data_IF_915394217507
#
_entry.id   IF_915394217507
#
_cell.length_a   1.000
_cell.length_b   1.000
_cell.length_c   1.000
_cell.angle_alpha   90.00
_cell.angle_beta   90.00
_cell.angle_gamma   90.00
#
_symmetry.space_group_name_H-M   'P 1'
#
loop_
_entity.id
_entity.type
_entity.pdbx_description
1 polymer ?
#
# COMPACT_ATOMS: atom_id res chain seq x y z
N UNK A 1 -43.30 70.12 -48.12
CA UNK A 1 -42.09 70.58 -47.43
C UNK A 1 -42.39 71.95 -46.12
N UNK A 2 -42.59 73.08 -46.38
CA UNK A 2 -43.45 74.09 -44.92
C UNK A 2 -43.55 73.60 -44.26
N UNK A 3 -45.44 73.41 -44.63
CA UNK A 3 -46.41 72.88 -43.86
C UNK A 3 -46.18 70.97 -43.05
N UNK A 4 -45.13 70.42 -43.92
CA UNK A 4 -44.94 69.32 -43.64
C UNK A 4 -43.90 69.50 -41.99
N UNK A 5 -42.90 70.51 -42.40
CA UNK A 5 -42.22 70.76 -41.45
C UNK A 5 -42.76 71.47 -39.98
N UNK A 6 -43.48 72.01 -40.11
CA UNK A 6 -44.20 73.07 -38.64
C UNK A 6 -44.98 71.71 -38.12
N UNK A 7 -45.68 70.57 -38.79
CA UNK A 7 -46.47 69.83 -38.13
C UNK A 7 -45.26 68.95 -37.54
N UNK A 8 -44.27 68.75 -38.13
CA UNK A 8 -43.20 68.06 -36.97
C UNK A 8 -43.17 68.33 -36.06
N UNK A 9 -42.61 70.09 -36.27
CA UNK A 9 -42.37 70.64 -34.94
C UNK A 9 -43.31 70.53 -33.99
N UNK A 10 -44.40 70.85 -34.29
CA UNK A 10 -45.74 70.71 -33.34
C UNK A 10 -45.61 69.40 -32.83
N UNK A 11 -45.86 68.09 -33.61
CA UNK A 11 -45.35 66.98 -32.68
C UNK A 11 -44.37 67.05 -31.87
N UNK A 12 -43.65 67.56 -31.82
CA UNK A 12 -42.39 67.56 -31.32
C UNK A 12 -42.66 67.98 -29.57
N UNK A 13 -42.71 69.36 -30.23
CA UNK A 13 -43.47 70.49 -29.07
C UNK A 13 -44.29 69.49 -28.35
N UNK A 14 -45.48 69.42 -28.75
CA UNK A 14 -46.47 68.62 -28.04
C UNK A 14 -45.82 67.25 -27.13
N UNK A 15 -45.07 66.54 -27.70
CA UNK A 15 -44.54 65.34 -26.87
C UNK A 15 -43.07 65.69 -25.82
N UNK A 16 -42.52 66.99 -26.20
CA UNK A 16 -42.02 67.52 -25.38
C UNK A 16 -42.58 68.14 -23.91
N UNK A 17 -43.48 69.00 -24.30
CA UNK A 17 -44.64 69.72 -23.37
C UNK A 17 -45.45 68.63 -22.65
N UNK A 18 -46.51 67.66 -23.04
CA UNK A 18 -46.84 66.68 -22.36
C UNK A 18 -46.11 65.75 -21.96
N UNK A 19 -44.55 65.66 -21.67
CA UNK A 19 -43.44 65.46 -20.35
C UNK A 19 -43.92 63.51 -20.46
N UNK A 20 -44.61 63.23 -21.49
CA UNK A 20 -44.92 61.62 -21.85
C UNK A 20 -43.50 60.63 -21.93
N UNK A 21 -42.50 61.33 -22.42
CA UNK A 21 -41.13 60.32 -22.56
C UNK A 21 -40.19 60.74 -21.10
N UNK A 22 -40.69 62.14 -20.13
CA UNK A 22 -39.85 61.84 -18.94
C UNK A 22 -40.64 60.83 -18.00
N UNK A 23 -42.21 61.08 -18.10
CA UNK A 23 -43.15 60.04 -17.32
C UNK A 23 -42.30 58.73 -17.55
N UNK A 24 -42.49 58.38 -19.11
CA UNK A 24 -41.84 56.50 -18.95
C UNK A 24 -40.88 56.23 -18.56
N UNK A 25 -39.72 57.62 -18.80
CA UNK A 25 -38.37 56.79 -18.41
C UNK A 25 -38.45 56.80 -16.46
N UNK A 26 -39.16 57.90 -16.13
CA UNK A 26 -39.74 58.26 -14.45
C UNK A 26 -39.81 56.40 -13.74
N UNK A 27 -40.99 56.22 -15.26
CA UNK A 27 -41.98 55.09 -14.36
C UNK A 27 -40.75 53.74 -14.70
N UNK A 28 -39.91 53.53 -15.75
CA UNK A 28 -39.48 52.49 -16.26
C UNK A 28 -37.78 52.73 -14.84
N UNK A 29 -37.38 53.68 -14.88
CA UNK A 29 -36.53 53.26 -13.20
C UNK A 29 -37.41 53.32 -12.26
N UNK A 30 -38.07 53.23 -11.77
CA UNK A 30 -39.20 53.16 -10.75
C UNK A 30 -39.60 51.54 -10.62
N UNK A 31 -40.06 51.02 -11.93
CA UNK A 31 -39.92 49.61 -12.09
C UNK A 31 -38.58 48.62 -11.62
N UNK A 32 -37.22 49.42 -12.57
CA UNK A 32 -35.97 48.77 -11.98
C UNK A 32 -35.45 49.12 -10.53
N UNK A 33 -35.93 50.09 -10.14
CA UNK A 33 -35.56 49.97 -8.64
C UNK A 33 -36.70 48.76 -8.03
N UNK A 34 -37.70 48.59 -8.12
CA UNK A 34 -38.40 47.74 -7.64
C UNK A 34 -37.54 46.09 -7.43
N UNK A 35 -37.56 45.89 -9.11
CA UNK A 35 -36.94 44.99 -9.14
C UNK A 35 -35.44 44.60 -8.52
N UNK A 36 -34.82 45.33 -8.28
CA UNK A 36 -33.47 45.43 -7.68
C UNK A 36 -33.60 45.17 -6.22
N UNK A 37 -34.64 45.93 -5.51
CA UNK A 37 -35.21 45.79 -4.25
C UNK A 37 -35.48 44.60 -3.82
N UNK A 38 -36.19 43.75 -4.78
CA UNK A 38 -36.70 42.43 -4.77
C UNK A 38 -35.84 41.56 -4.98
N UNK A 39 -34.38 41.41 -5.66
CA UNK A 39 -33.17 40.91 -5.92
C UNK A 39 -32.63 41.35 -4.77
N UNK A 40 -32.25 42.03 -3.97
CA UNK A 40 -31.74 42.27 -2.56
C UNK A 40 -32.45 41.81 -1.81
N UNK A 41 -33.45 41.34 -1.68
CA UNK A 41 -34.21 40.66 -0.44
C UNK A 41 -33.80 39.16 -0.82
N UNK A 42 -34.22 38.91 -1.85
CA UNK A 42 -33.64 37.47 -2.59
C UNK A 42 -32.22 37.29 -2.02
N UNK A 43 -31.45 37.95 -2.44
CA UNK A 43 -29.87 37.69 -2.17
C UNK A 43 -29.83 37.56 -0.09
N UNK A 44 -30.50 38.43 0.32
CA UNK A 44 -30.10 38.81 2.02
C UNK A 44 -30.80 37.11 2.54
N UNK A 45 -32.19 36.66 1.71
CA UNK A 45 -32.93 35.25 2.56
C UNK A 45 -31.66 34.18 2.18
N UNK A 46 -30.99 34.24 1.19
CA UNK A 46 -30.62 33.01 0.63
C UNK A 46 -28.90 33.42 1.69
N UNK A 47 -28.39 34.32 1.92
CA UNK A 47 -27.36 34.53 2.92
C UNK A 47 -27.50 34.02 4.30
N UNK A 48 -28.88 34.19 4.44
CA UNK A 48 -29.45 33.86 6.01
C UNK A 48 -29.45 32.48 6.06
N UNK A 49 -30.09 31.43 5.20
CA UNK A 49 -29.84 30.18 4.63
C UNK A 49 -28.68 29.50 4.55
N UNK A 50 -27.64 29.93 4.22
CA UNK A 50 -26.30 29.51 4.01
C UNK A 50 -25.50 29.59 5.41
N UNK A 51 -25.64 30.69 6.06
CA UNK A 51 -25.09 31.02 7.44
C UNK A 51 -25.75 29.78 8.18
N UNK A 52 -27.23 29.56 8.30
CA UNK A 52 -28.46 28.52 9.41
C UNK A 52 -27.08 26.70 8.92
N UNK A 53 -27.21 27.01 7.60
CA UNK A 53 -26.89 25.08 6.83
C UNK A 53 -25.09 25.34 7.90
N UNK A 54 -24.58 26.51 7.40
CA UNK A 54 -23.02 26.33 7.83
C UNK A 54 -22.87 26.44 9.13
N UNK A 55 -23.94 26.86 10.16
CA UNK A 55 -23.76 26.38 11.38
C UNK A 55 -24.09 25.11 11.75
N UNK A 56 -25.02 24.59 11.22
CA UNK A 56 -25.54 23.38 11.29
C UNK A 56 -24.26 22.01 11.01
N UNK A 57 -24.07 22.37 9.76
CA UNK A 57 -22.57 21.50 9.29
C UNK A 57 -21.64 21.59 10.47
N UNK A 58 -21.05 23.02 10.93
CA UNK A 58 -20.01 22.89 12.46
C UNK A 58 -20.68 22.32 12.83
N UNK A 59 -21.75 22.32 14.04
CA UNK A 59 -22.34 21.93 15.18
C UNK A 59 -22.15 20.38 15.03
N UNK A 60 -22.64 19.47 13.99
CA UNK A 60 -22.49 18.12 13.25
C UNK A 60 -21.38 17.59 13.30
N UNK A 61 -20.56 18.09 12.60
CA UNK A 61 -18.71 18.17 12.88
C UNK A 61 -18.26 18.16 13.96
N UNK A 62 -18.69 19.01 14.73
CA UNK A 62 -17.98 19.28 16.60
C UNK A 62 -18.31 18.08 16.94
N UNK A 63 -19.90 17.82 16.80
CA UNK A 63 -20.51 16.18 17.73
C UNK A 63 -19.67 14.90 17.39
N UNK A 64 -19.66 15.00 15.95
CA UNK A 64 -18.85 13.69 15.66
C UNK A 64 -17.54 13.70 15.72
N UNK A 65 -16.68 14.71 16.10
CA UNK A 65 -15.24 14.71 16.43
C UNK A 65 -15.07 14.45 18.08
N UNK A 66 -16.36 14.75 18.57
CA UNK A 66 -16.21 14.32 20.20
C UNK A 66 -16.23 12.74 20.42
N UNK A 67 -17.38 12.02 19.85
CA UNK A 67 -17.94 10.57 19.96
C UNK A 67 -16.49 10.07 19.21
N UNK A 68 -16.02 10.47 18.21
CA UNK A 68 -14.82 10.16 17.47
C UNK A 68 -13.86 9.94 18.64
N UNK A 69 -13.58 10.84 19.04
CA UNK A 69 -12.22 11.36 19.84
C UNK A 69 -12.50 10.14 21.17
N UNK A 70 -14.16 10.32 22.05
CA UNK A 70 -14.53 9.12 22.72
C UNK A 70 -14.36 8.04 22.80
N UNK A 71 -14.09 7.48 21.39
CA UNK A 71 -14.29 6.05 20.71
C UNK A 71 -12.52 5.78 21.36
N UNK A 72 -11.98 6.51 20.73
CA UNK A 72 -10.32 6.23 20.30
C UNK A 72 -10.17 6.42 22.01
N UNK A 73 -10.42 7.42 22.78
CA UNK A 73 -10.12 6.39 24.00
C UNK A 73 -10.13 5.83 24.96
N UNK A 74 -11.78 4.76 24.69
CA UNK A 74 -11.75 3.60 25.27
C UNK A 74 -11.20 2.63 24.18
N UNK A 75 -10.81 2.56 22.99
CA UNK A 75 -10.06 1.68 22.80
C UNK A 75 -8.56 1.56 23.25
N UNK A 76 -8.12 2.84 23.18
CA UNK A 76 -6.91 3.05 24.01
C UNK A 76 -6.43 2.34 25.40
N UNK A 77 -7.98 2.60 25.91
CA UNK A 77 -7.80 1.84 27.31
C UNK A 77 -8.11 0.66 27.17
N UNK A 78 -8.73 -0.09 26.45
CA UNK A 78 -9.00 -1.60 26.14
C UNK A 78 -7.62 -2.10 25.50
N UNK A 79 -7.02 -1.35 24.75
CA UNK A 79 -5.37 -2.00 24.25
C UNK A 79 -4.48 -1.88 25.59
N UNK A 80 -4.12 -1.14 26.02
CA UNK A 80 -3.76 -0.80 27.62
C UNK A 80 -4.13 -2.51 28.38
N UNK A 81 -5.28 -2.38 28.52
CA UNK A 81 -5.50 -4.23 29.26
C UNK A 81 -5.44 -5.35 28.49
N UNK A 82 -5.53 -4.95 27.20
CA UNK A 82 -4.96 -6.00 26.36
C UNK A 82 -3.37 -6.63 26.57
N UNK A 83 -2.72 -5.40 26.61
CA UNK A 83 -1.24 -5.58 27.07
C UNK A 83 -0.67 -5.97 28.41
N UNK A 84 -1.93 -5.51 29.54
CA UNK A 84 -1.39 -5.76 30.57
C UNK A 84 -1.81 -7.25 30.58
N UNK A 85 -3.05 -7.77 30.53
CA UNK A 85 -3.37 -9.39 30.42
C UNK A 85 -2.38 -10.38 29.88
N UNK A 86 -1.64 -10.00 28.31
CA UNK A 86 -0.83 -10.43 27.84
C UNK A 86 0.31 -10.78 28.77
N UNK A 87 0.92 -9.96 29.13
CA UNK A 87 2.30 -9.66 29.68
C UNK A 87 2.17 -10.29 31.03
N UNK A 88 0.70 -10.89 31.92
CA UNK A 88 0.25 -11.72 32.85
C UNK A 88 0.24 -12.56 32.55
N UNK A 89 0.19 -13.28 31.40
CA UNK A 89 0.04 -14.36 31.10
C UNK A 89 1.47 -15.23 30.42
N UNK A 90 2.03 -13.79 29.99
CA UNK A 90 3.99 -14.24 29.60
C UNK A 90 4.28 -14.55 31.49
N UNK A 91 4.42 -14.01 32.23
CA UNK A 91 4.36 -14.02 33.72
C UNK A 91 3.96 -15.57 34.16
N UNK A 92 2.78 -15.36 33.67
CA UNK A 92 2.67 -17.38 34.39
C UNK A 92 3.10 -17.98 33.84
N UNK A 93 3.73 -18.02 32.17
CA UNK A 93 4.41 -19.11 31.58
C UNK A 93 5.83 -19.35 32.35
N UNK A 94 6.04 -17.92 32.15
CA UNK A 94 7.58 -18.25 32.94
C UNK A 94 7.87 -18.93 33.79
N UNK A 95 6.60 -18.66 35.17
CA UNK A 95 7.01 -19.46 36.73
C UNK A 95 6.57 -21.06 36.41
N UNK A 96 5.86 -21.87 35.15
CA UNK A 96 5.66 -23.03 35.45
C UNK A 96 6.86 -24.41 34.43
N UNK A 97 7.97 -23.72 34.04
CA UNK A 97 9.06 -23.92 33.47
C UNK A 97 9.83 -24.32 34.24
N UNK A 98 9.99 -25.21 35.42
CA UNK A 98 11.56 -25.85 35.84
C UNK A 98 12.24 -26.39 34.75
N UNK A 99 13.30 -25.91 35.42
CA UNK A 99 14.81 -26.28 33.66
C UNK A 99 14.32 -28.02 34.09
N UNK A 100 13.95 -28.71 33.25
CA UNK A 100 14.39 -30.77 32.93
C UNK A 100 15.23 -30.08 31.99
N UNK A 101 16.85 -30.25 31.77
CA UNK A 101 17.18 -31.06 31.22
C UNK A 101 16.97 -31.83 29.70
N UNK A 102 17.15 -31.91 28.70
CA UNK A 102 18.10 -32.78 27.93
C UNK A 102 17.83 -32.26 26.87
N UNK A 103 19.33 -32.31 26.26
CA UNK A 103 19.50 -32.39 24.86
C UNK A 103 18.92 -33.19 23.84
N UNK A 104 18.58 -32.63 22.74
CA UNK A 104 18.47 -33.05 21.14
C UNK A 104 18.90 -31.92 19.74
N UNK A 105 19.84 -32.69 19.14
CA UNK A 105 20.04 -31.76 17.93
C UNK A 105 18.79 -32.03 17.28
N UNK A 106 18.63 -31.28 16.50
CA UNK A 106 17.70 -31.27 14.79
C UNK A 106 17.94 -29.55 13.98
N UNK A 107 18.36 -29.21 12.66
CA UNK A 107 18.61 -28.25 12.16
C UNK A 107 17.84 -27.19 11.43
N UNK A 108 18.72 -26.21 11.56
CA UNK A 108 18.31 -25.04 11.09
C UNK A 108 17.22 -25.36 9.32
N UNK A 109 15.84 -25.16 9.72
CA UNK A 109 14.85 -24.53 8.40
C UNK A 109 13.54 -23.51 8.88
N UNK A 110 13.76 -22.61 9.36
CA UNK A 110 12.42 -21.86 9.54
C UNK A 110 12.75 -20.59 10.10
N UNK A 111 13.01 -19.83 8.30
CA UNK A 111 13.08 -17.89 8.30
C UNK A 111 11.79 -17.13 8.42
N UNK A 112 11.41 -16.67 9.72
CA UNK A 112 10.28 -15.73 10.07
C UNK A 112 9.95 -14.52 9.18
N UNK A 113 9.24 -15.19 8.53
CA UNK A 113 8.09 -14.29 8.07
C UNK A 113 7.41 -13.13 9.33
N UNK A 114 8.04 -12.46 10.19
CA UNK A 114 8.12 -11.51 10.86
C UNK A 114 7.76 -9.74 10.37
N UNK A 115 7.10 -9.37 9.30
CA UNK A 115 6.34 -8.43 9.22
C UNK A 115 5.19 -8.20 9.38
N UNK A 116 4.35 -7.86 9.77
CA UNK A 116 2.58 -7.84 9.51
C UNK A 116 2.20 -7.71 7.94
N UNK A 117 2.06 -8.50 7.35
CA UNK A 117 1.25 -8.65 6.44
C UNK A 117 0.14 -8.08 7.52
N UNK A 118 -0.95 -6.82 7.25
CA UNK A 118 -2.05 -6.73 7.74
C UNK A 118 -3.25 -8.02 7.80
N UNK A 119 -3.33 -8.62 8.95
CA UNK A 119 -3.87 -9.55 9.16
C UNK A 119 -5.50 -9.07 8.58
N UNK A 120 -5.89 -9.04 7.53
CA UNK A 120 -6.92 -8.62 6.63
C UNK A 120 -7.67 -10.03 6.31
N UNK A 121 -8.51 -10.42 7.57
CA UNK A 121 -9.49 -11.47 7.39
C UNK A 121 -10.23 -11.22 6.68
N UNK A 122 -10.57 -10.23 5.62
CA UNK A 122 -11.46 -9.28 4.79
C UNK A 122 -10.42 -9.70 3.48
N UNK A 123 -11.26 -10.43 2.67
CA UNK A 123 -10.16 -10.83 1.22
C UNK A 123 -10.83 -9.77 0.52
N UNK A 124 -9.40 -9.45 -0.29
CA UNK A 124 -9.50 -8.12 -1.11
C UNK A 124 -10.26 -8.31 -2.27
N UNK A 125 -11.23 -6.84 -2.91
CA UNK A 125 -12.56 -7.17 -3.45
C UNK A 125 -11.88 -6.37 -4.56
N UNK A 126 -11.51 -7.35 -5.36
CA UNK A 126 -11.44 -6.27 -7.09
C UNK A 126 -12.39 -5.21 -7.58
N UNK A 127 -11.99 -4.16 -7.75
CA UNK A 127 -13.17 -2.79 -8.07
C UNK A 127 -13.06 -2.77 -9.68
N UNK A 128 -11.60 -2.44 -10.10
CA UNK A 128 -11.08 -1.88 -11.70
C UNK A 128 -10.14 -2.44 -11.70
N UNK A 129 -10.15 -2.91 -13.01
CA UNK A 129 -9.10 -3.75 -13.50
C UNK A 129 -8.28 -2.81 -14.69
N UNK A 130 -6.60 -2.80 -15.01
CA UNK A 130 -5.58 -2.43 -15.44
C UNK A 130 -6.00 -0.62 -15.21
N UNK A 131 -6.22 0.05 -13.95
CA UNK A 131 -6.44 1.11 -13.84
C UNK A 131 -4.65 2.19 -13.52
N UNK A 132 -4.90 3.66 -14.58
CA UNK A 132 -3.60 4.21 -14.84
C UNK A 132 -3.64 5.46 -13.25
N UNK A 133 -2.67 5.00 -12.91
CA UNK A 133 -1.75 5.97 -11.80
C UNK A 133 -0.29 6.63 -11.68
N UNK A 134 0.01 7.58 -10.92
CA UNK A 134 1.00 8.20 -10.84
C UNK A 134 1.41 7.92 -9.40
N UNK A 135 3.14 7.49 -8.98
CA UNK A 135 3.50 7.39 -8.05
C UNK A 135 3.48 8.73 -7.15
N UNK A 136 3.11 8.39 -6.13
CA UNK A 136 3.52 9.87 -4.72
C UNK A 136 4.62 10.02 -4.39
N UNK A 137 4.68 8.03 -3.74
CA UNK A 137 6.13 7.80 -2.93
C UNK A 137 5.91 6.64 -2.49
N UNK A 138 7.33 6.17 -2.71
CA UNK A 138 7.22 4.62 -2.17
C UNK A 138 8.66 4.57 -1.27
N UNK A 139 8.53 4.20 -0.08
CA UNK A 139 9.86 3.83 1.30
C UNK A 139 10.24 2.65 0.18
N UNK A 140 11.29 2.45 0.39
CA UNK A 140 12.40 1.51 -0.11
C UNK A 140 12.73 0.54 1.38
N UNK A 141 13.00 1.45 2.13
CA UNK A 141 13.50 0.44 3.95
C UNK A 141 11.73 -0.70 3.67
N UNK A 142 10.98 0.12 3.93
CA UNK A 142 9.70 -0.34 4.62
C UNK A 142 8.93 -0.75 3.58
N UNK A 143 8.99 -1.10 2.08
CA UNK A 143 9.13 -1.76 1.01
C UNK A 143 7.35 -1.88 0.70
N UNK A 144 6.77 -0.42 0.84
CA UNK A 144 5.44 0.23 1.00
C UNK A 144 5.59 1.67 0.02
N UNK A 145 4.27 2.09 -0.66
CA UNK A 145 4.17 3.28 -1.00
C UNK A 145 2.59 3.74 -1.28
N UNK A 146 2.40 5.10 -1.67
CA UNK A 146 0.95 5.35 -2.79
C UNK A 146 1.21 6.05 -4.17
N UNK A 147 0.08 5.68 -4.57
CA UNK A 147 -0.11 5.61 -5.84
C UNK A 147 -1.31 6.64 -5.96
N UNK A 148 -1.56 7.72 -6.78
CA UNK A 148 -2.97 8.32 -6.95
C UNK A 148 -3.37 8.25 -8.55
N UNK A 149 -5.03 8.03 -8.30
CA UNK A 149 -5.45 7.54 -9.47
C UNK A 149 -6.53 8.73 -9.17
N UNK A 150 -6.98 8.78 -10.85
CA UNK A 150 -8.18 9.68 -10.97
C UNK A 150 -9.30 8.53 -11.21
N UNK A 151 -10.56 8.73 -10.46
CA UNK A 151 -11.99 7.81 -10.67
C UNK A 151 -12.93 8.54 -11.19
N UNK A 152 -13.38 8.25 -12.24
CA UNK A 152 -14.60 9.31 -12.99
C UNK A 152 -15.95 8.35 -12.51
N UNK A 153 -16.35 9.12 -11.14
CA UNK A 153 -17.46 8.61 -10.32
C UNK A 153 -18.93 9.66 -11.45
N UNK A 154 -19.86 9.71 -11.86
CA UNK A 154 -20.87 10.19 -11.97
C UNK A 154 -20.55 11.80 -13.02
N UNK A 155 -19.51 11.51 -14.05
CA UNK A 155 -18.81 13.06 -14.53
C UNK A 155 -18.09 13.66 -13.81
N UNK A 156 -17.63 13.49 -12.31
CA UNK A 156 -17.03 14.44 -11.75
C UNK A 156 -15.34 13.14 -11.14
N UNK A 157 -14.26 13.75 -12.00
CA UNK A 157 -13.13 13.44 -11.60
C UNK A 157 -12.47 13.55 -10.12
N UNK A 158 -12.36 12.41 -9.26
CA UNK A 158 -12.04 12.59 -8.36
C UNK A 158 -10.56 11.89 -7.95
N UNK A 159 -9.39 12.41 -7.60
CA UNK A 159 -8.44 12.25 -7.34
C UNK A 159 -8.46 10.99 -5.56
N UNK A 160 -7.85 10.06 -5.63
CA UNK A 160 -8.03 8.92 -4.72
C UNK A 160 -6.65 8.10 -4.90
N UNK A 161 -6.03 7.94 -3.57
CA UNK A 161 -5.03 7.55 -2.99
C UNK A 161 -4.97 5.54 -2.88
N UNK A 162 -4.42 5.29 -3.97
CA UNK A 162 -4.06 3.58 -2.98
C UNK A 162 -2.98 3.11 -2.71
N UNK A 163 -2.84 2.22 -1.69
CA UNK A 163 -1.36 1.60 -1.13
C UNK A 163 -0.81 0.48 -1.90
N UNK A 164 0.33 0.56 -1.85
CA UNK A 164 1.15 -0.28 -2.73
C UNK A 164 2.19 -1.14 -2.12
N UNK A 165 2.36 -2.18 -2.43
CA UNK A 165 3.74 -3.13 -1.56
C UNK A 165 4.32 -3.83 -2.86
N UNK A 166 6.05 -3.76 -2.56
CA UNK A 166 6.88 -4.19 -2.95
C UNK A 166 6.60 -5.61 -3.76
N UNK A 167 6.05 -6.37 -3.10
CA UNK A 167 5.58 -7.71 -3.42
C UNK A 167 4.25 -7.69 -4.55
N UNK A 168 3.59 -6.84 -4.92
CA UNK A 168 2.69 -6.32 -5.58
C UNK A 168 2.95 -5.42 -6.91
N UNK A 169 4.52 -5.59 -7.03
CA UNK A 169 4.56 -5.11 -8.06
C UNK A 169 5.27 -6.25 -8.78
N UNK A 170 4.49 -6.78 -10.38
CA UNK A 170 4.56 -7.29 -11.06
C UNK A 170 5.66 -7.16 -12.02
N UNK A 171 5.84 -6.32 -12.37
CA UNK A 171 7.02 -6.42 -13.47
C UNK A 171 8.08 -5.19 -13.08
N UNK A 172 9.55 -5.58 -12.77
CA UNK A 172 10.49 -4.92 -12.27
C UNK A 172 11.78 -5.66 -13.27
N UNK A 173 12.84 -4.43 -12.84
CA UNK A 173 14.22 -4.63 -13.29
C UNK A 173 14.79 -5.96 -12.47
N UNK A 174 14.28 -6.01 -10.97
CA UNK A 174 14.69 -6.20 -9.90
C UNK A 174 14.07 -7.15 -9.45
N UNK A 175 14.81 -8.44 -10.10
CA UNK A 175 13.70 -9.75 -9.77
C UNK A 175 13.12 -10.23 -8.55
N UNK A 176 14.24 -9.98 -7.25
CA UNK A 176 13.14 -10.60 -6.18
C UNK A 176 12.54 -9.16 -5.61
N UNK A 177 10.93 -10.12 -5.66
CA UNK A 177 9.89 -9.03 -5.00
C UNK A 177 10.08 -8.25 -4.26
N UNK A 178 10.57 -8.65 -2.82
CA UNK A 178 10.55 -7.74 -1.59
C UNK A 178 11.40 -6.51 -2.20
N UNK A 179 12.46 -6.48 -2.73
CA UNK A 179 13.63 -5.76 -3.29
C UNK A 179 13.05 -4.33 -4.36
N UNK A 180 11.34 -5.10 -5.01
CA UNK A 180 11.11 -3.79 -6.44
C UNK A 180 10.83 -2.81 -5.40
N UNK A 181 10.63 -1.86 -6.07
CA UNK A 181 10.67 -0.18 -5.78
C UNK A 181 9.41 0.34 -7.35
N UNK A 182 9.70 1.77 -6.45
CA UNK A 182 8.97 2.48 -7.56
C UNK A 182 9.61 4.01 -7.85
N UNK A 183 9.70 4.67 -8.85
CA UNK A 183 10.13 5.98 -8.57
C UNK A 183 8.92 7.14 -8.31
N UNK A 184 9.17 8.15 -7.68
CA UNK A 184 8.10 9.28 -7.55
C UNK A 184 7.85 9.56 -8.57
N UNK A 185 6.71 9.96 -8.98
CA UNK A 185 5.99 10.06 -10.18
C UNK A 185 6.00 9.62 -11.23
N UNK A 186 6.54 8.65 -11.10
CA UNK A 186 6.28 6.96 -12.12
C UNK A 186 4.55 6.98 -12.83
N UNK A 187 4.40 6.90 -13.81
CA UNK A 187 3.14 5.99 -14.16
C UNK A 187 3.62 4.95 -14.41
N UNK A 188 2.13 3.98 -13.88
CA UNK A 188 2.13 3.07 -13.22
C UNK A 188 0.34 2.43 -14.09
N UNK A 189 0.40 1.17 -14.18
CA UNK A 189 -0.85 0.41 -14.46
C UNK A 189 -0.87 -0.60 -13.53
N UNK A 190 -2.62 -0.78 -12.81
CA UNK A 190 -2.49 -2.02 -12.13
C UNK A 190 -3.81 -2.27 -11.87
N UNK A 191 -4.71 -3.36 -11.03
CA UNK A 191 -5.34 -3.53 -10.44
C UNK A 191 -5.80 -3.08 -9.31
N UNK A 192 -7.15 -2.64 -8.97
CA UNK A 192 -7.60 -2.02 -7.54
C UNK A 192 -8.12 -2.74 -7.05
N UNK A 193 -8.00 -2.98 -5.68
CA UNK A 193 -8.33 -4.06 -4.73
C UNK A 193 -9.14 -2.79 -3.78
N UNK A 194 -10.34 -3.38 -3.58
CA UNK A 194 -11.18 -2.83 -1.75
C UNK A 194 -10.67 -3.35 -0.97
N UNK A 195 -10.03 -2.95 0.09
CA UNK A 195 -9.87 -3.94 1.49
C UNK A 195 -11.20 -3.55 2.72
N UNK A 196 -11.29 -2.21 2.91
CA UNK A 196 -12.22 -1.33 3.64
C UNK A 196 -12.98 -0.72 2.81
N UNK A 197 -14.13 -0.15 3.48
CA UNK A 197 -14.88 1.37 3.11
C UNK A 197 -13.60 2.67 3.04
N UNK A 198 -13.20 2.63 1.93
CA UNK A 198 -12.46 3.91 1.41
C UNK A 198 -10.97 3.69 1.30
N UNK A 199 -10.45 2.45 1.51
CA UNK A 199 -8.75 1.62 1.60
C UNK A 199 -8.99 1.15 0.54
N UNK A 200 -7.82 1.58 -0.26
CA UNK A 200 -7.47 1.09 -1.67
C UNK A 200 -6.32 0.57 -1.56
N UNK A 201 -6.03 -0.63 -2.51
CA UNK A 201 -4.51 -1.11 -2.34
C UNK A 201 -4.68 -1.80 -4.02
N UNK A 202 -3.32 -1.30 -4.67
CA UNK A 202 -2.91 -1.52 -6.00
C UNK A 202 -2.26 -3.27 -5.96
N UNK A 203 -2.62 -3.83 -6.81
CA UNK A 203 -2.01 -5.61 -7.40
C UNK A 203 -1.49 -5.20 -9.16
N UNK A 204 -0.93 -6.17 -8.86
CA UNK A 204 -0.23 -6.42 -10.42
C UNK A 204 0.28 -5.26 -11.20
N UNK A 205 0.83 -4.64 -10.39
CA UNK A 205 1.56 -3.25 -11.20
C UNK A 205 2.42 -3.18 -11.91
N UNK A 206 2.80 -2.67 -12.65
CA UNK A 206 3.57 -2.60 -13.66
C UNK A 206 3.61 -1.48 -14.92
N UNK A 207 4.46 -1.01 -15.02
CA UNK A 207 5.08 0.09 -16.12
C UNK A 207 3.72 0.55 -17.33
N UNK A 208 3.70 1.50 -18.15
CA UNK A 208 2.79 1.64 -19.27
C UNK A 208 3.03 0.63 -20.07
N UNK A 209 1.63 -0.15 -20.86
CA UNK A 209 1.80 -1.32 -21.98
C UNK A 209 2.71 -2.31 -21.35
N UNK A 210 2.30 -2.42 -19.85
CA UNK A 210 2.48 -3.68 -19.19
C UNK A 210 4.86 -4.11 -19.48
N UNK A 211 4.95 -2.77 -19.25
CA UNK A 211 6.89 -2.70 -19.53
C UNK A 211 6.91 -2.98 -17.95
N UNK A 212 8.35 -2.91 -17.83
CA UNK A 212 9.15 -3.00 -16.69
C UNK A 212 9.06 -1.53 -15.85
N UNK A 213 8.28 -1.29 -14.61
CA UNK A 213 8.76 -0.49 -13.75
C UNK A 213 10.65 0.24 -13.82
N UNK A 214 10.31 1.98 -13.61
CA UNK A 214 11.61 2.33 -13.66
C UNK A 214 12.07 2.19 -12.52
N UNK A 215 11.46 2.11 -11.56
CA UNK A 215 12.12 2.25 -10.26
C UNK A 215 13.50 3.15 -9.67
N UNK A 216 13.72 2.50 -8.72
CA UNK A 216 15.45 3.05 -8.18
C UNK A 216 16.50 2.27 -8.00
N UNK A 217 17.18 2.21 -8.46
CA UNK A 217 18.66 1.45 -8.53
C UNK A 217 19.35 1.80 -7.06
N UNK A 218 19.03 0.24 -6.28
CA UNK A 218 19.95 0.82 -4.49
C UNK A 218 20.56 -0.16 -4.46
N UNK A 219 21.82 0.35 -3.91
CA UNK A 219 23.08 -0.30 -3.84
C UNK A 219 23.17 -0.19 -2.46
N UNK A 220 22.24 -2.05 -1.96
CA UNK A 220 22.68 -1.91 -0.60
C UNK A 220 23.83 -2.32 0.02
N UNK A 221 24.96 -1.34 0.73
CA UNK A 221 26.11 -1.65 1.32
C UNK A 221 25.49 -2.57 2.48
N UNK A 222 25.93 -3.49 2.49
CA UNK A 222 25.77 -4.83 3.72
C UNK A 222 26.47 -4.03 4.48
N UNK A 223 26.48 -3.45 5.56
CA UNK A 223 27.45 -3.12 6.33
C UNK A 223 27.56 -4.48 7.18
N UNK A 224 28.73 -5.10 6.66
CA UNK A 224 29.23 -6.71 7.43
C UNK A 224 29.77 -5.88 8.64
N UNK A 225 28.86 -6.11 9.88
CA UNK A 225 29.65 -5.78 10.89
C UNK A 225 30.50 -7.04 10.97
N UNK A 226 31.90 -7.32 10.45
CA UNK A 226 32.46 -8.32 10.44
C UNK A 226 33.21 -8.27 12.15
N UNK A 227 32.59 -9.37 12.99
CA UNK A 227 32.67 -9.60 14.19
C UNK A 227 34.22 -10.01 14.44
N UNK A 228 35.28 -9.74 14.48
CA UNK A 228 36.67 -10.61 14.41
C UNK A 228 36.24 -11.43 15.38
N UNK A 229 37.07 -12.53 14.25
CA UNK A 229 36.50 -13.74 14.36
C UNK A 229 37.61 -14.15 15.48
N UNK A 230 37.14 -14.53 16.28
CA UNK A 230 38.21 -14.70 17.94
C UNK A 230 38.44 -16.30 17.83
N UNK A 231 38.69 -16.83 16.50
CA UNK A 231 38.69 -18.69 16.33
C UNK A 231 39.71 -18.62 15.16
N UNK A 232 41.20 -19.21 15.73
CA UNK A 232 41.62 -20.11 16.13
C UNK A 232 43.36 -19.97 15.78
N UNK A 233 44.27 -20.32 16.60
CA UNK A 233 45.05 -20.91 16.55
C UNK A 233 44.87 -22.49 17.57
N UNK A 234 44.64 -23.35 17.21
CA UNK A 234 44.95 -24.57 17.53
C UNK A 234 45.78 -25.44 16.31
N UNK A 235 46.80 -25.75 16.70
CA UNK A 235 48.18 -25.82 15.75
C UNK A 235 48.06 -27.44 15.24
N UNK A 236 48.13 -27.33 13.89
CA UNK A 236 47.59 -28.82 13.48
C UNK A 236 48.67 -29.55 13.23
N UNK A 237 48.44 -30.80 14.69
CA UNK A 237 48.85 -31.83 14.27
C UNK A 237 49.09 -32.89 13.25
N UNK A 238 48.53 -32.70 12.17
CA UNK A 238 48.68 -33.43 11.43
C UNK A 238 49.27 -33.75 10.17
N UNK A 239 51.04 -34.15 10.58
CA UNK A 239 51.58 -34.52 9.25
C UNK A 239 52.48 -35.43 10.05
N UNK A 240 52.63 -36.74 10.59
CA UNK A 240 53.51 -37.65 10.93
C UNK A 240 53.88 -39.17 9.76
N UNK A 241 54.71 -38.89 8.69
CA UNK A 241 54.33 -40.42 7.91
C UNK A 241 54.81 -41.78 9.08
N UNK A 242 53.55 -42.63 9.31
CA UNK A 242 53.68 -44.20 9.87
C UNK A 242 55.07 -44.62 8.66
N UNK A 243 56.50 -45.35 9.48
CA UNK A 243 56.95 -46.32 8.41
C UNK A 243 56.32 -47.81 8.48
N UNK A 244 56.05 -48.86 7.62
CA UNK A 244 55.56 -49.80 7.73
C UNK A 244 57.24 -50.66 8.26
N UNK A 245 56.62 -51.60 8.95
CA UNK A 245 57.09 -53.00 9.23
C UNK A 245 56.86 -53.74 10.24
N UNK A 246 56.06 -55.06 10.16
CA UNK A 246 56.60 -56.25 11.22
C UNK A 246 55.89 -56.75 12.39
N UNK A 247 55.34 -58.16 11.82
CA UNK A 247 54.58 -58.86 12.73
C UNK A 247 53.04 -59.15 13.10
N UNK A 248 52.45 -59.64 12.62
CA UNK A 248 52.21 -60.86 13.61
C UNK A 248 51.04 -61.94 12.52
N UNK A 249 51.15 -62.85 12.38
CA UNK A 249 49.72 -63.60 11.64
C UNK A 249 48.68 -64.25 12.26
N UNK A 250 47.97 -64.91 11.42
CA UNK A 250 46.20 -65.20 11.64
C UNK A 250 46.63 -66.44 12.39
N UNK A 251 45.32 -66.97 13.13
CA UNK A 251 44.71 -67.83 12.73
C UNK A 251 43.43 -67.98 14.14
N UNK A 252 42.19 -68.07 13.12
CA UNK A 252 41.00 -68.75 13.91
C UNK A 252 40.81 -70.41 13.36
N UNK A 253 41.09 -71.01 13.99
CA UNK A 253 40.68 -72.44 14.14
C UNK A 253 39.80 -72.95 13.21
N UNK A 254 40.02 -74.25 12.67
CA UNK A 254 39.32 -75.45 12.60
C UNK A 254 38.30 -75.63 10.98
N UNK A 255 38.20 -76.69 10.33
CA UNK A 255 38.71 -78.23 10.24
C UNK A 255 37.92 -78.91 9.02
N UNK A 256 39.13 -79.53 8.19
CA UNK A 256 38.50 -80.87 7.30
C UNK A 256 37.26 -80.77 6.46
N UNK A 257 37.18 -81.67 5.41
CA UNK A 257 38.10 -82.59 4.74
C UNK A 257 37.53 -83.00 3.21
N UNK A 258 37.70 -84.00 2.93
CA UNK A 258 37.07 -84.68 2.12
C UNK A 258 36.77 -84.00 0.50
N UNK A 259 36.55 -84.68 -0.31
CA UNK A 259 37.36 -85.83 -1.36
C UNK A 259 36.66 -85.68 -2.79
N UNK A 260 37.85 -85.82 -3.59
CA UNK A 260 37.23 -86.65 -4.87
C UNK A 260 37.41 -85.88 -6.06
N UNK A 261 38.00 -85.81 -6.92
CA UNK A 261 37.18 -86.36 -8.39
C UNK A 261 37.22 -85.48 -9.56
N UNK A 262 37.74 -85.16 -10.38
CA UNK A 262 37.37 -85.50 -12.04
C UNK A 262 36.41 -84.65 -12.63
N UNK A 263 35.98 -83.75 -12.98
CA UNK A 263 35.59 -83.47 -14.32
C UNK A 263 35.43 -82.61 -14.98
N UNK A 264 36.18 -82.96 -16.41
CA UNK A 264 36.07 -81.89 -17.70
C UNK A 264 35.11 -80.72 -18.41
N UNK A 265 35.76 -79.59 -19.04
CA UNK A 265 34.57 -79.32 -19.97
C UNK A 265 34.86 -77.83 -20.49
N UNK A 266 35.96 -76.94 -20.56
CA UNK A 266 35.89 -76.16 -21.25
C UNK A 266 35.39 -76.40 -22.94
N UNK A 267 34.83 -75.74 -23.30
CA UNK A 267 33.81 -74.87 -24.43
C UNK A 267 33.86 -73.43 -24.75
N UNK A 268 34.43 -72.42 -24.77
CA UNK A 268 34.16 -71.90 -26.42
C UNK A 268 33.54 -70.55 -26.51
N UNK A 269 34.94 -69.62 -26.60
CA UNK A 269 34.89 -69.19 -28.05
C UNK A 269 34.26 -68.38 -28.68
N UNK A 270 34.23 -67.14 -29.38
CA UNK A 270 33.88 -66.19 -30.26
C UNK A 270 32.48 -65.64 -29.38
N UNK A 271 32.24 -64.27 -29.55
CA UNK A 271 32.75 -63.06 -30.43
C UNK A 271 32.42 -61.82 -29.83
#
# INVERSE_FOLDING_TARGET
MASELEKLISTIQKNIHNGELKTNIISNFQNLCGQIQNLSGQIQNLNVQIQTLTHEKICVENNCLKQINAAHLRNTILSDKVMALQNQLLQQKTCFEKPQSDSIDKPAAHMDTSYPSPNIITEPKLINESVTGVVKFFNIEKKYGIINFTENENGTETLKDAFIYANNISKSKIEKPVERNLQPNETVVFDLYQIKNDEYVAKNVTGPNGENVKGVYVVYQKQITRMPNQRQHQPNYRNQPHPRSRSRPRSYSIRRNQLNDYQHGGRNIFR
#
